data_IF_860247725644
#
_entry.id   IF_860247725644
#
_cell.length_a   1.000
_cell.length_b   1.000
_cell.length_c   1.000
_cell.angle_alpha   90.00
_cell.angle_beta   90.00
_cell.angle_gamma   90.00
#
_symmetry.space_group_name_H-M   'P 1'
#
loop_
_entity.id
_entity.type
_entity.pdbx_description
1 polymer ?
#
# COMPACT_ATOMS: atom_id res chain seq x y z
N UNK A 1 14.11 1.36 15.51
CA UNK A 1 14.05 2.06 14.30
C UNK A 1 13.77 1.60 13.12
N UNK A 2 12.50 1.02 13.19
CA UNK A 2 12.63 0.66 11.21
C UNK A 2 12.54 1.54 10.12
N UNK A 3 13.38 1.71 9.34
CA UNK A 3 14.31 1.88 8.34
C UNK A 3 13.63 1.59 7.15
N UNK A 4 12.92 2.40 6.17
CA UNK A 4 11.92 2.37 4.94
C UNK A 4 13.05 3.14 3.78
N UNK A 5 13.07 2.45 2.55
CA UNK A 5 13.49 3.20 1.62
C UNK A 5 12.01 3.94 0.84
N UNK A 6 12.43 4.79 0.46
CA UNK A 6 11.68 6.39 0.02
C UNK A 6 11.10 5.90 -1.25
N UNK A 7 12.08 4.73 -2.28
CA UNK A 7 10.97 3.80 -3.13
C UNK A 7 10.04 2.72 -2.51
N UNK A 8 9.96 2.10 -1.32
CA UNK A 8 9.06 1.51 -1.05
C UNK A 8 8.07 1.96 -0.79
N UNK A 9 7.59 3.34 -0.87
CA UNK A 9 6.45 4.35 -0.44
C UNK A 9 5.80 4.61 -1.56
N UNK A 10 4.64 4.71 -1.69
CA UNK A 10 3.64 5.08 -2.71
C UNK A 10 2.60 5.55 -2.51
N UNK A 11 1.94 6.44 -3.32
CA UNK A 11 1.20 7.13 -3.07
C UNK A 11 -0.09 6.01 -3.58
N UNK A 12 -1.51 6.63 -3.14
CA UNK A 12 -2.29 5.20 -2.91
C UNK A 12 -3.14 5.67 -4.76
N UNK A 13 -2.52 6.75 -5.36
CA UNK A 13 -2.37 6.28 -6.91
C UNK A 13 -1.57 5.02 -7.50
N UNK A 14 -0.56 5.13 -7.40
CA UNK A 14 1.01 4.81 -7.64
C UNK A 14 0.76 3.19 -6.76
N UNK A 15 0.17 3.04 -6.02
CA UNK A 15 -0.26 1.53 -5.07
C UNK A 15 -1.19 0.93 -6.18
N UNK A 16 -2.32 1.87 -6.44
CA UNK A 16 -3.18 1.27 -7.18
C UNK A 16 -2.90 0.67 -8.76
N UNK A 17 -1.88 1.61 -9.29
CA UNK A 17 -1.87 0.92 -10.35
C UNK A 17 -0.63 -0.17 -10.07
N UNK A 18 0.34 -0.24 -9.62
CA UNK A 18 1.35 -1.43 -9.04
C UNK A 18 0.79 -2.54 -8.77
N UNK A 19 -0.35 -2.32 -7.94
CA UNK A 19 -0.85 -3.70 -8.09
C UNK A 19 -1.82 -4.66 -8.40
N UNK A 20 -2.39 -3.63 -9.75
CA UNK A 20 -3.68 -3.72 -10.14
C UNK A 20 -5.22 -3.58 -9.56
N UNK A 21 -5.07 -2.59 -9.02
CA UNK A 21 -6.20 -2.48 -7.76
C UNK A 21 -6.87 -1.25 -7.97
N UNK A 22 -8.00 -1.14 -8.67
CA UNK A 22 -8.63 -0.03 -8.83
C UNK A 22 -8.82 0.90 -7.67
N UNK A 23 -8.52 1.79 -7.71
CA UNK A 23 -8.23 3.46 -7.39
C UNK A 23 -9.35 3.63 -6.03
N UNK A 24 -10.41 3.16 -6.37
CA UNK A 24 -11.79 3.65 -5.36
C UNK A 24 -11.72 2.53 -4.56
N UNK A 25 -11.15 1.40 -4.84
CA UNK A 25 -11.12 0.12 -4.01
C UNK A 25 -10.17 0.26 -2.91
N UNK A 26 -8.73 0.54 -3.42
CA UNK A 26 -7.92 0.40 -2.38
C UNK A 26 -8.52 1.81 -1.10
N UNK A 27 -9.00 3.02 -1.89
CA UNK A 27 -9.56 4.12 -1.38
C UNK A 27 -10.78 3.67 -0.02
N UNK A 28 -11.59 2.93 -0.69
CA UNK A 28 -13.03 2.31 0.63
C UNK A 28 -11.93 1.31 1.59
N UNK A 29 -11.18 0.50 1.01
CA UNK A 29 -10.21 -0.49 1.92
C UNK A 29 -9.45 0.25 2.88
N UNK A 30 -8.95 1.91 2.58
CA UNK A 30 -8.53 2.44 3.44
C UNK A 30 -9.04 3.27 4.21
N UNK A 31 -10.57 3.68 3.92
CA UNK A 31 -11.42 4.51 4.88
C UNK A 31 -12.65 4.50 4.92
N UNK A 32 -13.36 3.37 4.22
CA UNK A 32 -14.61 2.70 4.82
C UNK A 32 -14.25 1.05 5.27
N UNK A 33 -13.19 0.23 5.11
CA UNK A 33 -13.43 -1.02 5.59
C UNK A 33 -12.19 -1.08 6.50
N UNK A 34 -11.47 0.06 6.53
CA UNK A 34 -10.36 0.00 7.76
C UNK A 34 -9.46 -1.11 7.85
N UNK A 35 -9.26 -1.60 6.51
CA UNK A 35 -8.57 -2.98 6.45
C UNK A 35 -6.90 -2.81 6.78
N UNK A 36 -6.55 -1.26 6.77
CA UNK A 36 -5.30 -0.65 7.05
C UNK A 36 -5.06 -0.42 8.55
N UNK A 37 -6.40 -0.75 9.28
CA UNK A 37 -6.11 0.43 10.73
C UNK A 37 -4.87 -0.42 11.49
N UNK A 38 -3.91 -1.18 11.44
CA UNK A 38 -3.02 -1.66 12.22
C UNK A 38 -1.96 -1.69 11.26
N UNK A 39 -1.97 -1.14 9.79
CA UNK A 39 -0.53 -0.60 9.48
C UNK A 39 -0.30 0.87 9.54
N UNK A 40 -1.42 1.50 9.93
CA UNK A 40 -1.55 2.88 10.43
C UNK A 40 -1.06 2.98 11.40
N UNK A 41 -1.56 2.07 12.55
CA UNK A 41 -1.09 1.98 14.29
C UNK A 41 0.38 2.40 14.21
N UNK A 42 1.08 1.04 13.21
CA UNK A 42 2.36 0.97 13.03
C UNK A 42 3.25 2.00 11.88
N UNK A 43 2.27 3.26 11.60
CA UNK A 43 3.05 4.20 10.78
C UNK A 43 3.54 3.72 9.42
N UNK A 44 2.91 2.22 8.63
CA UNK A 44 3.07 2.09 7.48
C UNK A 44 1.92 2.68 6.67
N UNK A 45 1.15 3.15 6.61
CA UNK A 45 0.47 3.95 6.14
C UNK A 45 0.06 5.50 6.51
N UNK A 46 0.15 6.44 6.01
CA UNK A 46 -0.73 7.75 6.65
C UNK A 46 -1.17 8.41 5.49
N UNK A 47 -1.98 9.38 5.81
CA UNK A 47 -2.87 10.55 5.66
C UNK A 47 -1.28 11.93 5.17
N UNK A 48 -1.28 12.70 3.91
CA UNK A 48 -0.87 13.85 4.22
C UNK A 48 -1.45 14.65 3.20
N UNK A 49 -1.83 15.90 3.68
CA UNK A 49 -2.81 16.19 3.35
C UNK A 49 -3.82 15.76 2.28
N UNK A 50 -3.76 15.84 0.87
CA UNK A 50 -4.97 15.15 0.12
C UNK A 50 -4.31 13.24 -0.33
N UNK A 51 -3.28 13.26 0.09
CA UNK A 51 -2.47 12.21 -0.73
C UNK A 51 -2.33 10.90 0.51
N UNK A 52 -2.78 9.83 0.44
CA UNK A 52 -2.37 8.78 1.38
C UNK A 52 -1.00 8.03 0.34
N UNK A 53 -0.26 8.02 1.45
CA UNK A 53 0.68 7.18 1.35
C UNK A 53 0.94 5.74 2.08
N UNK A 54 1.21 4.46 1.67
CA UNK A 54 1.51 3.83 1.58
C UNK A 54 3.29 3.16 1.67
N UNK A 55 3.41 2.03 2.06
CA UNK A 55 4.50 1.35 2.07
C UNK A 55 3.95 0.09 1.85
N UNK A 56 4.98 -0.71 0.68
CA UNK A 56 5.21 -1.58 0.06
C UNK A 56 4.48 -3.19 1.32
N UNK A 57 5.05 -3.11 2.58
CA UNK A 57 4.89 -3.51 3.21
C UNK A 57 3.46 -3.59 3.60
N UNK A 58 2.71 -2.82 4.03
CA UNK A 58 1.60 -2.48 3.96
C UNK A 58 0.62 -3.09 2.86
N UNK A 59 0.95 -2.91 1.82
CA UNK A 59 0.51 -3.64 0.33
C UNK A 59 0.47 -5.29 0.78
N UNK A 60 1.41 -5.79 1.13
CA UNK A 60 1.79 -6.94 0.77
C UNK A 60 1.01 -7.54 2.12
N UNK A 61 1.19 -6.88 3.53
CA UNK A 61 0.52 -7.21 4.48
C UNK A 61 -1.49 -7.58 4.53
N UNK A 62 -1.59 -7.17 3.71
CA UNK A 62 -3.27 -6.86 3.11
C UNK A 62 -3.92 -7.55 1.79
N UNK A 63 -2.68 -7.20 0.89
CA UNK A 63 -3.38 -7.92 -0.06
C UNK A 63 -2.23 -9.16 -0.22
N UNK A 64 -1.62 -9.32 -0.06
CA UNK A 64 -0.55 -10.64 -0.32
C UNK A 64 0.86 -9.71 -0.90
N UNK A 65 1.99 -10.21 -0.87
CA UNK A 65 3.22 -10.47 -1.78
C UNK A 65 2.42 -11.03 -3.10
N UNK A 66 2.71 -9.68 -4.82
CA UNK A 66 2.96 -10.03 -5.61
C UNK A 66 4.54 -11.02 -5.90
N UNK A 67 4.38 -12.00 -5.60
CA UNK A 67 6.17 -12.71 -6.28
C UNK A 67 6.21 -12.60 -7.62
N UNK A 68 7.03 -11.71 -7.85
CA UNK A 68 7.73 -11.51 -9.05
C UNK A 68 8.06 -13.21 -9.67
N UNK A 69 7.10 -13.52 -10.10
CA UNK A 69 7.76 -14.90 -10.98
C UNK A 69 8.21 -14.20 -12.24
N UNK A 70 9.74 -13.97 -12.14
CA UNK A 70 10.04 -13.94 -13.61
C UNK A 70 10.38 -14.84 -13.97
N UNK A 71 8.79 -15.60 -14.45
CA UNK A 71 9.20 -16.20 -15.73
C UNK A 71 9.98 -16.02 -16.87
N UNK A 72 10.98 -15.90 -16.95
CA UNK A 72 11.84 -16.20 -18.46
C UNK A 72 11.43 -17.48 -19.10
N UNK A 73 10.65 -17.39 -20.10
CA UNK A 73 10.13 -18.68 -21.06
C UNK A 73 9.92 -18.29 -22.26
#
# INVERSE_FOLDING_TARGET
MNKFSLAEIYTAATASAKRNIPYSTLKDDIVRYGKFENQMERGLIKKEGRVWLLSEQALDEVYGSQDTENKEG
#
